data_IF_008264919048
#
_entry.id   IF_008264919048
#
_cell.length_a   1.000
_cell.length_b   1.000
_cell.length_c   1.000
_cell.angle_alpha   90.00
_cell.angle_beta   90.00
_cell.angle_gamma   90.00
#
_symmetry.space_group_name_H-M   'P 1'
#
loop_
_entity.id
_entity.type
_entity.pdbx_description
1 polymer ?
#
# COMPACT_ATOMS: atom_id res chain seq x y z
N UNK A 1 4.87 14.00 19.09
CA UNK A 1 4.33 13.16 20.25
C UNK A 1 4.28 11.18 19.60
N UNK A 2 4.02 10.68 20.63
CA UNK A 2 4.35 9.48 19.91
C UNK A 2 3.64 8.68 19.48
N UNK A 3 3.21 8.08 18.48
CA UNK A 3 2.12 7.73 18.00
C UNK A 3 1.52 6.82 18.15
N UNK A 4 2.25 5.74 18.54
CA UNK A 4 1.86 4.26 19.21
C UNK A 4 1.92 3.39 18.23
N UNK A 5 2.61 3.63 17.47
CA UNK A 5 2.67 2.49 15.69
C UNK A 5 3.89 1.96 15.32
N UNK A 6 4.01 1.17 14.99
CA UNK A 6 4.96 0.57 14.27
C UNK A 6 4.19 0.16 12.64
N UNK A 7 5.33 0.29 11.79
CA UNK A 7 4.91 0.02 10.47
C UNK A 7 5.74 -1.36 10.61
N UNK A 8 5.14 -2.16 9.54
CA UNK A 8 5.24 -4.14 8.59
C UNK A 8 5.82 -3.49 7.41
N UNK A 9 6.62 -3.61 7.07
CA UNK A 9 7.08 -3.51 5.59
C UNK A 9 7.50 -4.85 5.01
N UNK A 10 7.39 -5.52 4.03
CA UNK A 10 7.59 -6.71 3.71
C UNK A 10 8.08 -6.44 2.10
N UNK A 11 9.14 -6.43 1.50
CA UNK A 11 9.55 -5.97 0.17
C UNK A 11 10.19 -6.67 -0.67
N UNK A 12 9.99 -6.82 -2.07
CA UNK A 12 10.66 -7.57 -3.01
C UNK A 12 10.68 -6.65 -4.66
N UNK A 13 11.97 -5.87 -4.31
CA UNK A 13 12.22 -5.20 -5.96
C UNK A 13 11.45 -3.72 -5.87
N UNK A 14 11.40 -2.78 -5.78
CA UNK A 14 10.61 -1.66 -5.36
C UNK A 14 11.90 -0.90 -5.30
N UNK A 15 13.24 -0.39 -6.14
CA UNK A 15 13.83 0.40 -6.11
C UNK A 15 13.20 1.95 -6.06
N UNK A 16 12.20 2.25 -7.31
CA UNK A 16 11.48 3.02 -7.61
C UNK A 16 10.87 3.93 -6.74
N UNK A 17 10.37 3.08 -5.63
CA UNK A 17 8.97 4.06 -5.01
C UNK A 17 9.85 3.38 -3.52
N UNK A 18 10.00 2.88 -2.88
CA UNK A 18 10.66 2.31 -1.62
C UNK A 18 11.33 3.62 -0.48
N UNK A 19 11.83 4.13 -1.18
CA UNK A 19 12.53 5.08 -0.27
C UNK A 19 11.24 6.40 -0.09
N UNK A 20 10.46 6.60 -0.87
CA UNK A 20 9.34 7.89 -1.16
C UNK A 20 8.38 6.63 0.23
N UNK A 21 8.31 5.76 -0.15
CA UNK A 21 6.96 4.92 0.64
C UNK A 21 7.64 5.01 1.92
N UNK A 22 8.60 4.82 2.55
CA UNK A 22 9.69 5.06 4.04
C UNK A 22 9.54 6.20 4.51
N UNK A 23 10.06 7.17 3.27
CA UNK A 23 10.22 8.80 3.82
C UNK A 23 8.56 8.86 4.06
N UNK A 24 7.46 8.85 3.74
CA UNK A 24 6.21 9.33 3.59
C UNK A 24 5.40 8.94 5.63
N UNK A 25 6.07 7.70 5.71
CA UNK A 25 5.68 7.60 7.04
C UNK A 25 6.38 7.60 8.29
N UNK A 26 7.81 8.12 8.14
CA UNK A 26 8.56 8.22 9.10
C UNK A 26 8.16 9.29 10.78
N UNK A 27 7.48 10.03 10.02
CA UNK A 27 7.10 11.17 10.84
C UNK A 27 6.13 10.61 11.70
N UNK A 28 4.86 9.81 11.56
CA UNK A 28 4.21 9.13 12.58
C UNK A 28 4.37 7.60 13.38
N UNK A 29 5.61 7.14 12.56
CA UNK A 29 5.97 5.78 12.91
C UNK A 29 6.45 6.20 14.15
N UNK A 30 6.77 4.91 15.63
CA UNK A 30 7.77 5.11 16.54
C UNK A 30 8.79 3.81 16.28
N UNK A 31 8.57 2.89 15.16
CA UNK A 31 9.10 2.12 14.51
C UNK A 31 8.65 1.95 13.55
N UNK A 32 9.70 1.29 12.25
CA UNK A 32 9.35 0.77 11.12
C UNK A 32 10.42 -0.57 11.19
N UNK A 33 9.92 -1.78 11.10
CA UNK A 33 10.38 -3.72 10.93
C UNK A 33 10.46 -3.30 8.74
N UNK A 34 11.54 -3.08 8.18
CA UNK A 34 11.46 -3.14 6.90
C UNK A 34 12.18 -4.68 6.52
N UNK A 35 11.75 -5.79 5.68
CA UNK A 35 12.02 -7.27 5.23
C UNK A 35 12.34 -7.01 4.11
N UNK A 36 13.66 -7.39 3.57
CA UNK A 36 13.83 -7.63 1.94
C UNK A 36 13.63 -8.96 1.47
N UNK A 37 12.94 -9.39 0.89
CA UNK A 37 13.01 -10.47 0.32
C UNK A 37 13.49 -11.33 -0.65
N UNK A 38 14.64 -10.98 -0.84
CA UNK A 38 15.68 -10.89 -1.85
C UNK A 38 15.95 -9.94 -3.23
N UNK A 39 15.75 -8.77 -2.95
CA UNK A 39 15.89 -7.81 -3.99
C UNK A 39 16.84 -7.84 -4.92
N UNK A 40 16.43 -8.24 -6.14
CA UNK A 40 18.11 -7.95 -7.20
C UNK A 40 17.88 -6.61 -7.78
N UNK A 41 17.27 -5.54 -7.42
CA UNK A 41 17.55 -4.46 -7.88
C UNK A 41 18.44 -3.85 -6.86
N UNK A 42 18.12 -2.10 -7.27
CA UNK A 42 18.88 -1.21 -6.16
C UNK A 42 17.56 -1.00 -4.89
N UNK A 43 17.14 -1.52 -4.31
CA UNK A 43 16.10 -1.55 -3.38
C UNK A 43 16.79 -1.65 -2.13
N UNK A 44 18.09 -2.24 -1.91
CA UNK A 44 18.79 -2.21 -0.66
C UNK A 44 19.51 -1.28 -0.36
N UNK A 45 20.07 -0.84 -1.39
CA UNK A 45 20.88 0.53 -1.68
C UNK A 45 20.23 1.64 -1.42
N UNK A 46 19.31 1.28 -1.61
CA UNK A 46 18.02 2.63 -1.83
C UNK A 46 18.25 2.95 -0.11
N UNK A 47 17.77 1.71 0.32
CA UNK A 47 16.96 1.53 1.76
C UNK A 47 18.07 1.83 2.78
N UNK A 48 19.32 1.87 2.59
CA UNK A 48 20.73 1.87 3.06
C UNK A 48 20.82 3.66 3.55
N UNK A 49 20.01 4.47 2.25
CA UNK A 49 20.23 5.85 2.20
C UNK A 49 19.67 6.60 3.08
N UNK A 50 18.67 6.39 3.92
CA UNK A 50 17.68 6.75 4.46
C UNK A 50 18.26 6.47 5.99
N UNK A 51 18.69 7.72 6.40
CA UNK A 51 18.99 7.64 8.05
C UNK A 51 18.25 8.02 8.83
N UNK A 52 17.30 7.23 9.65
CA UNK A 52 16.82 6.81 10.56
C UNK A 52 16.81 5.55 11.80
N UNK A 53 17.20 6.07 12.88
CA UNK A 53 17.29 5.19 13.67
C UNK A 53 15.67 4.39 14.04
N UNK A 54 14.53 5.10 13.70
CA UNK A 54 13.23 3.95 13.66
C UNK A 54 13.15 2.82 12.98
N UNK A 55 14.04 2.80 11.81
CA UNK A 55 14.09 1.93 10.39
C UNK A 55 15.11 0.46 11.18
N UNK A 56 14.40 -0.48 11.64
CA UNK A 56 15.04 -1.46 11.67
C UNK A 56 14.71 -2.51 10.20
N UNK A 57 16.02 -2.45 9.64
CA UNK A 57 16.57 -3.76 8.42
C UNK A 57 16.70 -4.65 8.26
N UNK A 58 16.41 -5.43 7.76
CA UNK A 58 17.09 -6.97 7.68
C UNK A 58 16.50 -7.60 6.34
N UNK A 59 17.98 -8.28 6.04
CA UNK A 59 17.70 -9.23 4.23
C UNK A 59 17.35 -10.18 4.64
N UNK A 60 16.17 -10.83 4.59
CA UNK A 60 15.43 -12.36 4.93
C UNK A 60 15.61 -13.58 3.89
N UNK A 61 16.49 -12.69 2.87
CA UNK A 61 16.42 -13.58 1.75
C UNK A 61 15.11 -14.27 0.63
N UNK A 62 15.24 -14.75 -0.40
CA UNK A 62 14.26 -15.62 -0.68
C UNK A 62 12.86 -16.55 -0.18
N UNK A 63 11.72 -15.76 -0.18
CA UNK A 63 10.73 -16.72 0.39
C UNK A 63 9.73 -16.41 -0.58
N UNK A 64 9.34 -18.04 -0.38
CA UNK A 64 7.86 -18.73 -1.40
C UNK A 64 6.58 -17.67 -0.53
N UNK A 65 5.34 -17.91 -0.34
CA UNK A 65 4.08 -17.40 -0.21
C UNK A 65 3.84 -18.00 0.86
N UNK A 66 4.56 -19.07 1.67
CA UNK A 66 4.27 -19.74 2.93
C UNK A 66 5.17 -18.58 4.12
N UNK A 67 6.28 -18.53 3.56
CA UNK A 67 7.52 -17.86 4.04
C UNK A 67 7.09 -16.24 3.82
N UNK A 68 6.14 -15.55 3.43
CA UNK A 68 5.90 -14.12 3.11
C UNK A 68 4.85 -14.10 4.79
N UNK A 69 3.86 -15.33 4.78
CA UNK A 69 3.34 -15.12 6.04
C UNK A 69 3.63 -15.65 7.36
N UNK A 70 5.20 -16.05 7.26
CA UNK A 70 5.73 -16.39 8.41
C UNK A 70 6.58 -14.99 9.23
N UNK A 71 6.99 -14.57 7.87
CA UNK A 71 7.37 -12.83 8.16
C UNK A 71 6.64 -11.93 8.50
N UNK A 72 5.30 -11.93 8.30
CA UNK A 72 4.25 -11.10 8.88
C UNK A 72 4.30 -11.34 10.34
N UNK A 73 4.26 -12.79 10.48
CA UNK A 73 4.09 -13.44 11.91
C UNK A 73 5.32 -13.02 13.32
N UNK A 74 6.75 -12.61 12.39
CA UNK A 74 7.70 -12.08 12.86
C UNK A 74 7.63 -10.74 13.32
N UNK A 75 6.94 -9.98 11.74
CA UNK A 75 6.75 -8.57 12.44
C UNK A 75 5.92 -8.36 13.67
N UNK A 76 4.94 -8.82 13.80
CA UNK A 76 3.85 -8.85 14.62
C UNK A 76 4.16 -9.10 16.07
N UNK A 77 5.20 -10.24 16.18
CA UNK A 77 5.81 -10.65 17.39
C UNK A 77 6.64 -9.77 17.79
N UNK A 78 7.07 -8.76 17.63
CA UNK A 78 8.28 -7.76 17.53
C UNK A 78 7.36 -6.39 17.93
N UNK A 79 6.14 -6.03 17.76
CA UNK A 79 5.43 -4.97 17.62
C UNK A 79 5.15 -4.88 19.26
N UNK A 80 5.66 -3.84 19.87
CA UNK A 80 5.10 -3.34 20.99
C UNK A 80 4.44 -1.87 21.38
N UNK A 81 3.97 -1.58 19.64
CA UNK A 81 2.98 -0.44 20.06
C UNK A 81 1.57 -0.84 19.99
N UNK A 82 0.36 0.20 20.36
CA UNK A 82 -0.93 -0.58 20.64
C UNK A 82 -1.59 -0.67 18.69
N UNK A 83 -0.56 -0.03 18.37
CA UNK A 83 -0.96 0.13 16.66
C UNK A 83 -0.08 -0.64 15.75
N UNK A 84 -0.62 -1.17 14.53
CA UNK A 84 0.56 -1.40 13.41
C UNK A 84 -0.11 -1.48 12.23
N UNK A 85 0.76 -0.88 11.18
CA UNK A 85 0.59 -0.21 10.15
C UNK A 85 1.39 -1.40 9.09
N UNK A 86 0.67 -1.99 8.00
CA UNK A 86 1.38 -2.66 7.03
C UNK A 86 0.93 -1.88 5.56
N UNK A 87 2.91 -1.80 5.15
CA UNK A 87 2.87 -0.61 4.14
C UNK A 87 3.64 -1.46 2.88
N UNK A 88 3.32 -1.60 2.07
CA UNK A 88 3.64 -2.42 0.86
C UNK A 88 4.60 -1.28 0.36
N UNK A 89 6.02 -1.50 -0.36
CA UNK A 89 6.99 -0.68 -0.79
C UNK A 89 6.43 0.48 -2.11
N UNK A 90 5.87 -0.05 -2.62
CA UNK A 90 4.88 0.77 -3.66
C UNK A 90 3.15 1.81 -3.29
N UNK A 91 3.54 2.16 -1.80
CA UNK A 91 2.38 2.93 -1.35
C UNK A 91 3.27 4.36 -0.52
N UNK A 92 2.78 5.38 -1.07
CA UNK A 92 2.84 6.70 -0.30
C UNK A 92 1.84 7.43 0.18
N UNK A 93 2.09 7.75 1.50
CA UNK A 93 1.03 8.04 2.71
C UNK A 93 1.04 9.59 2.39
N UNK A 94 -0.12 10.12 2.13
CA UNK A 94 0.02 11.49 1.92
C UNK A 94 0.00 12.53 3.41
N UNK A 95 -0.07 13.41 3.75
CA UNK A 95 -0.20 14.10 5.14
C UNK A 95 -1.55 14.18 5.45
N UNK A 96 -2.39 14.90 5.10
CA UNK A 96 -3.37 14.60 5.28
C UNK A 96 -4.26 13.34 5.81
N UNK A 97 -4.02 12.27 5.21
CA UNK A 97 -3.99 11.18 5.44
C UNK A 97 -3.54 10.25 6.84
N UNK A 98 -2.29 10.74 7.02
CA UNK A 98 -1.63 10.64 8.23
C UNK A 98 -1.98 11.31 9.19
N UNK A 99 -2.70 12.80 9.14
CA UNK A 99 -2.84 13.60 10.08
C UNK A 99 -4.52 12.99 10.60
N UNK A 100 -5.53 12.61 9.74
CA UNK A 100 -6.57 11.98 9.76
C UNK A 100 -6.51 10.47 10.63
N UNK A 101 -5.39 9.64 10.04
CA UNK A 101 -5.21 8.70 10.92
C UNK A 101 -4.76 8.70 12.88
N UNK A 102 -3.77 9.40 12.53
CA UNK A 102 -2.99 9.63 13.94
C UNK A 102 -4.25 10.36 15.04
N UNK A 103 -4.65 11.11 14.42
CA UNK A 103 -5.78 11.80 14.63
C UNK A 103 -7.51 10.67 15.51
N UNK A 104 -7.42 9.94 14.51
CA UNK A 104 -8.61 8.97 14.74
C UNK A 104 -8.33 7.33 15.89
N UNK A 105 -6.75 7.37 15.67
CA UNK A 105 -6.25 6.30 16.32
C UNK A 105 -6.13 6.58 18.30
N UNK A 106 -5.53 7.70 18.36
CA UNK A 106 -5.24 8.62 19.33
C UNK A 106 -6.17 8.47 20.53
N UNK A 107 -7.38 8.61 20.59
CA UNK A 107 -8.46 7.53 21.71
C UNK A 107 -9.37 7.34 21.33
N UNK A 108 -9.20 6.69 20.32
CA UNK A 108 -10.64 5.51 20.05
C UNK A 108 -10.75 4.69 21.32
N UNK A 109 -11.84 4.21 21.61
CA UNK A 109 -12.51 3.04 21.73
C UNK A 109 -11.81 1.52 21.09
N UNK A 110 -11.47 0.95 22.60
CA UNK A 110 -10.45 -0.47 22.86
C UNK A 110 -11.46 -1.50 21.93
N UNK A 111 -12.95 -1.40 21.08
CA UNK A 111 -13.69 -2.32 20.57
C UNK A 111 -13.71 -1.64 19.08
N UNK A 112 -12.84 -0.62 18.61
CA UNK A 112 -12.19 -0.62 17.20
C UNK A 112 -10.82 -1.52 16.92
N UNK A 113 -10.69 -2.32 16.18
CA UNK A 113 -9.67 -2.91 16.11
C UNK A 113 -8.42 -2.44 14.44
N UNK A 114 -9.21 -1.78 13.68
CA UNK A 114 -8.50 -1.85 12.19
C UNK A 114 -9.00 -0.43 11.56
N UNK A 115 -8.11 0.27 10.71
CA UNK A 115 -8.14 1.21 9.40
C UNK A 115 -8.39 0.51 8.70
N UNK A 116 -9.37 1.34 7.80
CA UNK A 116 -9.77 0.83 6.15
C UNK A 116 -9.37 2.42 5.83
N UNK A 117 -7.97 2.19 4.82
CA UNK A 117 -8.00 3.07 4.01
C UNK A 117 -8.17 3.55 2.40
N UNK A 118 -8.07 4.48 1.82
CA UNK A 118 -8.60 4.00 0.10
C UNK A 118 -7.45 4.70 -0.21
N UNK A 119 -6.90 3.91 -2.11
CA UNK A 119 -5.67 4.25 -2.14
C UNK A 119 -6.11 5.12 -3.85
N UNK A 120 -4.99 6.34 -3.86
CA UNK A 120 -5.30 6.55 -5.20
C UNK A 120 -4.34 5.58 -6.33
N UNK A 121 -4.88 4.88 -7.17
CA UNK A 121 -4.06 3.58 -7.52
C UNK A 121 -3.46 4.35 -8.95
N UNK A 122 -2.24 4.93 -9.01
CA UNK A 122 -1.53 5.18 -10.33
C UNK A 122 -1.35 4.84 -11.31
N UNK A 123 -1.63 5.14 -12.62
CA UNK A 123 -1.28 4.62 -13.87
C UNK A 123 -0.58 5.48 -14.95
N UNK A 124 0.05 4.60 -15.32
CA UNK A 124 1.11 5.45 -16.59
C UNK A 124 1.92 6.33 -15.80
N UNK A 125 1.61 6.56 -14.67
CA UNK A 125 2.78 8.01 -14.53
C UNK A 125 2.13 8.50 -13.04
N UNK A 126 2.74 9.34 -12.31
CA UNK A 126 2.13 10.26 -10.75
C UNK A 126 1.23 11.02 -10.86
N UNK A 127 0.73 11.81 -12.32
CA UNK A 127 -0.28 12.70 -12.60
C UNK A 127 -1.36 12.15 -12.96
N UNK A 128 -1.34 10.62 -12.86
CA UNK A 128 -2.94 9.88 -13.30
C UNK A 128 -3.42 8.89 -12.33
N UNK A 129 -4.61 8.93 -12.08
CA UNK A 129 -5.01 7.48 -11.47
C UNK A 129 -6.07 6.82 -11.96
N UNK A 130 -6.05 5.53 -11.93
CA UNK A 130 -6.84 4.59 -12.35
C UNK A 130 -8.64 4.98 -11.84
N UNK A 131 -9.01 5.13 -12.91
CA UNK A 131 -10.41 5.43 -12.53
C UNK A 131 -11.43 4.25 -11.37
N UNK A 132 -12.57 4.54 -10.32
CA UNK A 132 -12.55 4.16 -9.64
C UNK A 132 -14.33 3.30 -10.34
N UNK A 133 -13.73 2.15 -10.53
CA UNK A 133 -15.04 1.66 -11.13
C UNK A 133 -15.19 0.49 -10.19
N UNK A 134 -14.94 -0.39 -9.01
CA UNK A 134 -15.39 -0.88 -8.24
C UNK A 134 -15.76 -0.76 -7.10
N UNK A 135 -17.15 -0.69 -6.41
CA UNK A 135 -17.68 -0.18 -5.40
C UNK A 135 -17.12 -1.59 -4.43
N UNK A 136 -16.56 -1.59 -3.70
CA UNK A 136 -16.07 -2.17 -2.62
C UNK A 136 -16.78 -1.75 -1.54
N UNK A 137 -17.90 -2.68 -1.53
CA UNK A 137 -19.28 -2.96 -0.32
C UNK A 137 -18.23 -3.35 1.04
N UNK A 138 -17.44 -2.56 2.00
CA UNK A 138 -17.09 -3.28 3.11
C UNK A 138 -18.57 -3.56 3.99
N UNK A 139 -18.62 -4.11 4.53
CA UNK A 139 -19.81 -4.47 5.61
C UNK A 139 -19.82 -3.25 6.67
N UNK A 140 -20.87 -2.70 6.57
CA UNK A 140 -20.94 -1.26 7.45
C UNK A 140 -20.04 -0.04 7.28
N UNK A 141 -19.06 -0.55 5.95
CA UNK A 141 -18.55 1.00 5.73
C UNK A 141 -19.77 2.61 5.32
N UNK A 142 -19.60 3.25 5.38
CA UNK A 142 -20.05 4.96 4.84
C UNK A 142 -20.69 4.73 3.27
N UNK A 143 -21.81 5.23 3.03
CA UNK A 143 -22.56 4.95 1.82
C UNK A 143 -21.72 5.53 0.97
N UNK A 144 -20.71 6.70 0.88
CA UNK A 144 -20.35 6.86 0.05
C UNK A 144 -19.00 6.39 -0.39
N UNK A 145 -18.20 5.61 0.40
CA UNK A 145 -17.23 4.50 0.71
C UNK A 145 -16.61 4.20 -0.41
N UNK A 146 -16.67 4.79 -1.41
CA UNK A 146 -16.25 3.98 -2.81
C UNK A 146 -14.78 3.98 -3.26
N UNK A 147 -14.11 3.26 -4.09
CA UNK A 147 -13.06 2.89 -4.88
C UNK A 147 -11.74 1.93 -3.79
N UNK A 148 -11.00 2.23 -4.44
CA UNK A 148 -10.05 0.89 -4.00
C UNK A 148 -9.42 1.03 -2.29
N UNK A 149 -9.72 0.22 -1.12
CA UNK A 149 -10.13 0.51 -0.04
C UNK A 149 -8.93 -1.08 0.33
N UNK A 150 -8.11 -0.76 1.49
CA UNK A 150 -7.51 -1.89 2.48
C UNK A 150 -7.20 -1.56 3.82
N UNK A 151 -7.71 -2.51 4.27
CA UNK A 151 -7.07 -2.65 5.73
C UNK A 151 -5.76 -2.48 5.87
N UNK A 152 -5.45 -1.12 6.41
CA UNK A 152 -3.83 -1.10 6.14
C UNK A 152 -3.67 -0.93 8.04
N UNK A 153 -4.51 -0.46 9.24
CA UNK A 153 -3.89 -0.91 9.98
C UNK A 153 -4.82 -1.37 11.54
N UNK A 154 -3.99 -1.47 12.20
CA UNK A 154 -4.66 -3.17 12.79
C UNK A 154 -4.27 -2.76 14.61
N UNK A 155 -4.97 -3.06 15.39
CA UNK A 155 -4.43 -3.24 17.16
C UNK A 155 -4.23 -4.15 17.50
N UNK A 156 -2.92 -4.04 18.06
CA UNK A 156 -2.01 -5.27 18.58
C UNK A 156 -2.99 -5.87 19.82
N UNK A 157 -3.99 -5.27 20.23
CA UNK A 157 -4.59 -5.97 21.28
C UNK A 157 -5.95 -6.77 21.02
N UNK A 158 -6.07 -6.70 19.61
CA UNK A 158 -7.30 -7.69 19.20
C UNK A 158 -6.98 -9.01 19.85
N UNK A 159 -8.27 -9.91 20.58
CA UNK A 159 -7.82 -11.29 21.61
C UNK A 159 -7.83 -12.41 20.21
N UNK A 160 -6.20 -12.86 20.62
CA UNK A 160 -5.84 -14.19 20.00
C UNK A 160 -5.26 -13.54 18.61
N UNK A 161 -5.07 -12.29 18.24
CA UNK A 161 -4.83 -12.10 17.17
C UNK A 161 -3.64 -12.69 16.43
N UNK A 162 -4.00 -13.24 15.37
CA UNK A 162 -2.86 -14.45 14.13
C UNK A 162 -2.83 -14.21 13.14
N UNK A 163 -1.81 -14.61 12.32
CA UNK A 163 -2.25 -14.57 10.42
C UNK A 163 -2.30 -15.99 10.34
N UNK A 164 -3.36 -16.26 9.13
CA UNK A 164 -3.63 -17.49 8.82
C UNK A 164 -3.90 -17.49 7.33
N UNK A 165 -3.41 -18.31 6.48
CA UNK A 165 -3.54 -18.19 5.31
C UNK A 165 -2.43 -18.18 4.77
N UNK A 166 -2.04 -18.05 3.57
CA UNK A 166 -0.59 -17.85 2.87
C UNK A 166 -0.64 -16.54 1.19
N UNK A 167 0.54 -16.07 1.29
CA UNK A 167 -0.11 -15.12 0.10
C UNK A 167 -0.37 -15.74 -1.38
N UNK A 168 -1.67 -15.14 -2.03
CA UNK A 168 -1.94 -13.46 -1.46
C UNK A 168 -3.29 -13.55 -0.43
N UNK A 169 -3.87 -14.83 -0.58
CA UNK A 169 -4.63 -14.74 1.08
C UNK A 169 -4.34 -14.98 2.11
N UNK A 170 -3.17 -14.35 2.93
CA UNK A 170 -3.16 -14.24 3.89
C UNK A 170 -4.12 -13.12 4.79
N UNK A 171 -4.22 -13.38 5.97
CA UNK A 171 -5.27 -12.56 6.80
C UNK A 171 -5.01 -12.55 8.17
N UNK A 172 -5.24 -11.45 8.75
CA UNK A 172 -5.31 -11.52 10.46
C UNK A 172 -6.59 -11.46 10.82
N UNK A 173 -6.20 -12.96 11.72
CA UNK A 173 -7.36 -12.88 12.30
C UNK A 173 -7.23 -12.81 13.58
N UNK A 174 -8.98 -12.89 14.44
CA UNK A 174 -8.96 -13.07 16.03
C UNK A 174 -9.07 -14.63 16.20
N UNK A 175 -9.43 -14.42 17.55
CA UNK A 175 -9.35 -15.64 18.39
C UNK A 175 -9.81 -16.93 17.42
N UNK A 176 -10.80 -16.73 16.92
CA UNK A 176 -12.11 -17.76 16.54
C UNK A 176 -11.27 -17.87 15.33
N UNK A 177 -9.87 -17.37 14.48
CA UNK A 177 -9.74 -17.57 12.95
C UNK A 177 -11.11 -16.48 12.29
N UNK A 178 -11.53 -15.68 12.57
CA UNK A 178 -12.56 -14.56 11.41
C UNK A 178 -11.35 -13.19 10.96
N UNK A 179 -11.42 -13.28 9.88
CA UNK A 179 -10.44 -12.20 9.12
C UNK A 179 -10.97 -10.72 9.89
N UNK A 180 -9.69 -10.28 10.36
CA UNK A 180 -10.38 -8.66 10.79
C UNK A 180 -11.26 -7.91 9.79
N UNK A 181 -11.39 -8.00 8.71
CA UNK A 181 -11.62 -7.32 7.53
C UNK A 181 -13.37 -7.77 7.67
N UNK A 182 -13.68 -8.97 7.82
CA UNK A 182 -15.49 -9.70 7.62
C UNK A 182 -15.81 -8.76 9.05
N UNK A 183 -15.02 -7.61 9.78
CA UNK A 183 -16.05 -6.86 10.68
C UNK A 183 -16.56 -6.04 10.61
N UNK A 184 -16.38 -5.32 9.57
CA UNK A 184 -16.97 -3.92 8.92
C UNK A 184 -16.90 -2.50 9.67
N UNK A 185 -17.69 -1.55 9.68
CA UNK A 185 -17.65 -0.46 10.79
C UNK A 185 -18.03 -1.41 12.01
N UNK A 186 -18.56 -1.97 12.53
CA UNK A 186 -18.60 -2.76 14.08
C UNK A 186 -17.33 -2.25 14.71
N UNK A 187 -16.08 -2.73 13.89
CA UNK A 187 -14.74 -3.02 14.47
C UNK A 187 -13.70 -2.20 13.74
N UNK A 188 -14.13 -1.65 12.42
CA UNK A 188 -13.59 -0.94 11.53
C UNK A 188 -13.37 0.72 11.35
N UNK A 189 -12.57 1.51 11.33
CA UNK A 189 -12.54 3.16 10.80
C UNK A 189 -12.49 2.81 9.55
N UNK A 190 -12.73 3.82 8.73
CA UNK A 190 -12.83 4.36 7.53
C UNK A 190 -11.63 5.60 7.75
N UNK A 191 -11.12 6.26 7.09
CA UNK A 191 -10.43 7.64 6.35
C UNK A 191 -10.98 7.92 5.47
N UNK A 192 -11.11 8.98 5.55
CA UNK A 192 -11.85 9.90 4.50
C UNK A 192 -10.74 9.92 3.05
N UNK A 193 -9.36 10.37 3.85
CA UNK A 193 -8.06 10.75 2.89
C UNK A 193 -7.30 9.39 2.60
N UNK A 194 -6.92 9.77 1.31
CA UNK A 194 -6.19 8.39 0.45
C UNK A 194 -4.75 8.72 0.29
N UNK A 195 -4.03 7.31 0.26
CA UNK A 195 -2.06 7.20 0.07
C UNK A 195 -2.06 6.89 -1.88
N UNK A 196 -1.53 7.06 -1.89
CA UNK A 196 -0.62 6.70 -3.59
C UNK A 196 -0.29 5.29 -3.73
N UNK A 197 -0.90 4.86 -3.95
CA UNK A 197 -0.26 3.48 -4.89
C UNK A 197 -0.20 3.02 -5.89
N UNK A 198 1.23 2.74 -6.46
CA UNK A 198 1.99 3.01 -7.34
C UNK A 198 2.06 1.58 -8.07
N UNK A 199 1.21 0.83 -7.65
CA UNK A 199 1.35 -0.47 -8.29
C UNK A 199 0.91 -1.25 -9.52
N UNK A 200 0.47 -0.19 -10.26
CA UNK A 200 -0.13 -0.17 -12.01
C UNK A 200 1.32 0.52 -12.63
N UNK A 201 2.26 1.38 -12.15
CA UNK A 201 3.80 1.61 -12.24
C UNK A 201 4.39 0.37 -12.30
N UNK A 202 5.61 0.70 -13.14
CA UNK A 202 6.89 0.46 -12.70
C UNK A 202 7.48 0.56 -11.36
N UNK A 203 8.05 -0.64 -10.83
CA UNK A 203 8.49 -0.97 -9.89
C UNK A 203 10.34 -0.81 -9.49
N UNK A 204 10.64 -1.62 -10.57
CA UNK A 204 12.08 -1.85 -11.02
C UNK A 204 12.46 -1.49 -12.02
N UNK A 205 14.05 -1.23 -12.22
CA UNK A 205 14.58 -0.40 -13.82
C UNK A 205 14.27 -1.38 -14.50
N UNK A 206 13.49 -2.53 -14.82
CA UNK A 206 12.64 -2.76 -16.40
C UNK A 206 11.77 -3.46 -15.70
N UNK A 207 10.98 -4.25 -16.45
CA UNK A 207 9.80 -4.61 -16.52
C UNK A 207 10.44 -6.69 -16.36
N UNK A 208 11.03 -6.71 -16.69
CA UNK A 208 12.21 -8.03 -16.65
C UNK A 208 12.00 -8.29 -15.09
N UNK A 209 12.70 -7.40 -14.37
CA UNK A 209 12.79 -7.82 -12.68
C UNK A 209 10.77 -7.74 -12.30
N UNK A 210 10.47 -7.04 -12.76
CA UNK A 210 9.37 -7.51 -11.94
C UNK A 210 8.35 -8.45 -12.24
N UNK A 211 8.66 -9.54 -13.10
CA UNK A 211 8.71 -10.82 -13.63
C UNK A 211 8.90 -11.43 -12.15
N UNK A 212 9.74 -11.79 -11.77
CA UNK A 212 10.56 -12.38 -10.24
C UNK A 212 9.88 -12.07 -9.21
N UNK A 213 8.69 -10.98 -9.00
CA UNK A 213 8.37 -10.58 -7.80
C UNK A 213 6.56 -11.47 -8.16
N UNK A 214 5.86 -12.33 -7.04
CA UNK A 214 4.95 -12.89 -7.27
C UNK A 214 3.88 -11.90 -7.96
N UNK A 215 2.84 -11.98 -9.03
CA UNK A 215 1.52 -11.75 -9.39
C UNK A 215 1.99 -10.45 -10.09
N UNK A 216 3.00 -9.46 -9.92
CA UNK A 216 3.49 -8.15 -10.20
C UNK A 216 3.34 -7.86 -11.43
N UNK A 217 3.28 -8.54 -12.51
CA UNK A 217 3.10 -8.20 -13.90
C UNK A 217 1.92 -8.35 -14.32
N UNK A 218 0.94 -9.13 -13.28
CA UNK A 218 -0.69 -9.28 -13.70
C UNK A 218 -1.30 -8.37 -13.03
N UNK A 219 -0.69 -7.09 -12.47
CA UNK A 219 -1.01 -5.75 -11.88
C UNK A 219 -1.39 -4.57 -12.72
N UNK A 220 0.04 -4.78 -14.00
CA UNK A 220 0.60 -3.80 -14.49
C UNK A 220 -0.68 -3.24 -15.43
N UNK A 221 -0.87 -2.46 -15.85
CA UNK A 221 -1.90 -1.17 -16.22
C UNK A 221 -1.84 -0.43 -17.32
N UNK A 222 -1.70 -0.59 -18.78
CA UNK A 222 -1.28 0.49 -19.86
C UNK A 222 -2.81 0.82 -20.11
N UNK A 223 -3.31 2.03 -19.58
CA UNK A 223 -4.35 3.07 -19.43
C UNK A 223 -4.34 4.48 -18.76
N UNK A 224 -5.49 5.05 -19.82
CA UNK A 224 -5.13 6.54 -19.76
C UNK A 224 -4.93 6.95 -18.12
N UNK A 225 -5.82 6.48 -17.04
CA UNK A 225 -6.47 6.93 -16.25
C UNK A 225 -6.95 8.50 -15.97
N UNK A 226 -7.35 8.75 -15.42
CA UNK A 226 -7.76 10.35 -14.81
C UNK A 226 -6.54 11.12 -14.62
N UNK A 227 -6.32 12.97 -14.98
CA UNK A 227 -5.68 13.55 -14.07
C UNK A 227 -5.98 14.00 -13.14
N UNK A 228 -5.25 14.31 -12.15
CA UNK A 228 -5.65 14.78 -11.29
C UNK A 228 -5.39 16.71 -11.19
N UNK A 229 -6.35 17.15 -10.93
CA UNK A 229 -6.72 18.64 -10.55
C UNK A 229 -5.33 19.07 -10.26
N UNK A 230 -5.43 20.39 -11.12
CA UNK A 230 -4.20 21.19 -11.42
C UNK A 230 -3.69 22.02 -9.91
N UNK A 231 -4.45 22.08 -8.94
CA UNK A 231 -4.26 22.20 -8.14
C UNK A 231 -3.88 21.23 -6.91
N UNK A 232 -3.77 19.91 -7.23
CA UNK A 232 -3.43 18.88 -6.27
C UNK A 232 -2.37 18.92 -5.50
N UNK A 233 -2.72 18.30 -4.50
CA UNK A 233 -1.33 18.89 -3.08
C UNK A 233 -0.74 17.60 -3.24
N UNK A 234 0.54 17.19 -3.96
CA UNK A 234 1.24 15.71 -3.81
C UNK A 234 1.95 15.81 -2.84
N UNK A 235 2.69 14.78 -2.25
CA UNK A 235 3.24 14.77 -0.99
C UNK A 235 4.41 15.12 -1.34
N UNK A 236 4.70 15.80 -0.17
CA UNK A 236 6.23 16.66 0.03
C UNK A 236 7.05 15.68 -0.07
N UNK A 237 7.12 14.57 0.20
CA UNK A 237 8.26 14.05 0.11
C UNK A 237 8.87 13.26 -1.45
N UNK A 238 7.71 13.65 -2.88
CA UNK A 238 7.88 14.19 -3.63
C UNK A 238 9.49 14.49 -4.16
N UNK A 239 8.84 16.32 -3.09
CA UNK A 239 9.45 17.42 -3.53
C UNK A 239 11.25 17.12 -2.61
N UNK A 240 11.16 16.27 -2.20
CA UNK A 240 12.83 16.57 -1.11
C UNK A 240 13.42 16.14 -1.91
N UNK A 241 14.54 16.50 -1.49
CA UNK A 241 16.38 16.11 -2.51
C UNK A 241 16.80 14.82 -1.58
N UNK A 242 16.72 13.71 -3.27
CA UNK A 242 17.02 12.76 -2.95
C UNK A 242 18.40 12.38 -3.21
N UNK A 243 18.84 11.52 -2.67
CA UNK A 243 20.26 10.91 -3.64
C UNK A 243 20.20 10.53 -4.47
N UNK A 244 21.06 10.52 -5.58
CA UNK A 244 21.33 10.45 -7.27
C UNK A 244 21.03 8.91 -7.72
N UNK A 245 20.88 7.99 -7.10
CA UNK A 245 20.36 6.69 -6.58
C UNK A 245 18.75 6.19 -7.03
N UNK A 246 17.97 7.62 -6.17
CA UNK A 246 16.75 7.37 -6.14
C UNK A 246 15.90 7.92 -7.36
N UNK A 247 15.19 6.99 -8.73
CA UNK A 247 14.53 7.83 -9.62
C UNK A 247 13.65 8.75 -9.26
N UNK A 248 13.94 9.48 -10.29
CA UNK A 248 12.69 10.83 -9.93
C UNK A 248 11.17 9.96 -10.08
N UNK A 249 10.35 10.50 -9.21
CA UNK A 249 9.01 10.08 -9.00
C UNK A 249 8.57 11.24 -10.39
N UNK A 250 9.08 11.69 -10.82
CA UNK A 250 7.99 13.11 -11.78
C UNK A 250 7.61 12.57 -13.25
N UNK A 251 8.94 11.06 -13.45
CA UNK A 251 8.71 11.23 -14.79
C UNK A 251 7.24 10.33 -15.67
N UNK A 252 7.28 11.03 -16.93
CA UNK A 252 6.12 11.04 -17.49
C UNK A 252 6.15 9.52 -18.30
N UNK A 253 4.50 9.22 -18.28
CA UNK A 253 4.60 7.94 -19.35
C UNK A 253 5.61 8.43 -20.58
N UNK A 254 6.37 7.52 -21.86
CA UNK A 254 6.55 7.75 -22.82
C UNK A 254 5.41 7.90 -23.56
N UNK A 255 5.88 8.11 -24.76
CA UNK A 255 4.81 8.66 -26.15
C UNK A 255 4.02 6.76 -26.19
N UNK A 256 5.29 6.20 -26.46
CA UNK A 256 4.65 4.70 -26.20
C UNK A 256 3.43 4.01 -25.68
N UNK A 257 4.12 4.02 -24.36
CA UNK A 257 2.77 3.84 -23.68
C UNK A 257 1.88 4.77 -23.81
N UNK A 258 1.33 5.75 -23.93
CA UNK A 258 0.49 6.86 -24.07
C UNK A 258 -0.18 6.20 -25.58
N UNK A 259 0.14 5.84 -26.46
CA UNK A 259 -0.29 5.43 -27.82
C UNK A 259 -1.02 4.05 -27.42
N UNK A 260 -0.21 3.04 -26.44
CA UNK A 260 -0.95 1.84 -26.35
C UNK A 260 -2.16 2.07 -25.27
N UNK A 261 -2.24 2.84 -24.37
CA UNK A 261 -3.20 3.56 -23.62
C UNK A 261 -4.32 4.00 -24.40
N UNK A 262 -4.13 4.69 -25.19
CA UNK A 262 -5.25 5.05 -26.12
C UNK A 262 -6.09 3.98 -26.86
N UNK A 263 -5.44 2.94 -26.86
CA UNK A 263 -6.49 1.95 -27.55
C UNK A 263 -6.79 1.13 -26.45
N UNK A 264 -5.93 0.58 -25.29
CA UNK A 264 -6.62 -0.24 -24.36
C UNK A 264 -7.21 0.43 -23.57
N UNK A 265 -7.53 1.91 -23.01
CA UNK A 265 -8.17 2.26 -22.35
C UNK A 265 -9.95 2.03 -22.81
N UNK A 266 -10.26 2.32 -23.99
CA UNK A 266 -11.74 1.76 -24.54
C UNK A 266 -12.18 0.61 -24.79
N UNK A 267 -11.00 -0.46 -24.54
CA UNK A 267 -11.31 -1.96 -24.94
C UNK A 267 -11.49 -2.29 -23.26
N UNK A 268 -11.11 -2.20 -22.56
CA UNK A 268 -10.83 -2.25 -21.25
C UNK A 268 -12.19 -1.52 -20.22
N UNK A 269 -12.20 -0.72 -20.59
CA UNK A 269 -13.82 -0.06 -20.36
C UNK A 269 -15.40 -0.48 -20.41
N UNK A 270 -14.71 -0.91 -22.04
CA UNK A 270 -16.60 -1.96 -22.54
C UNK A 270 -16.28 -3.06 -21.58
N UNK A 271 -15.60 -3.97 -21.93
CA UNK A 271 -15.26 -5.00 -21.06
C UNK A 271 -15.48 -5.08 -19.75
N UNK A 272 -14.84 -4.04 -18.85
CA UNK A 272 -15.46 -3.44 -17.67
C UNK A 272 -17.25 -3.42 -17.54
N UNK A 273 -17.35 -2.69 -18.25
CA UNK A 273 -19.35 -2.18 -18.34
C UNK A 273 -19.98 -3.20 -18.36
N UNK A 274 -19.64 -4.39 -19.61
CA UNK A 274 -20.05 -5.66 -19.52
C UNK A 274 -20.08 -6.42 -18.45
N UNK A 275 -18.90 -6.68 -18.21
CA UNK A 275 -19.09 -7.67 -17.02
C UNK A 275 -19.39 -6.95 -15.85
N UNK A 276 -20.09 -6.27 -15.49
CA UNK A 276 -20.61 -4.96 -14.55
C UNK A 276 -22.26 -5.52 -14.96
N UNK A 277 -22.57 -5.41 -15.82
CA UNK A 277 -24.13 -5.85 -16.52
C UNK A 277 -24.57 -7.95 -16.17
N UNK A 278 -23.43 -8.36 -16.49
CA UNK A 278 -23.64 -10.00 -16.38
C UNK A 278 -23.29 -10.09 -14.75
N UNK A 279 -22.73 -9.93 -13.63
CA UNK A 279 -22.41 -9.59 -12.04
C UNK A 279 -22.70 -8.36 -11.75
N UNK A 280 -24.54 -7.59 -11.43
CA UNK A 280 -24.36 -6.59 -10.88
C UNK A 280 -23.96 -7.21 -9.10
N UNK A 281 -23.05 -6.76 -8.73
CA UNK A 281 -22.59 -6.99 -7.26
C UNK A 281 -22.92 -5.75 -6.49
#
# INVERSE_FOLDING_TARGET
MKSNLTVHCVIKNEERWIWFALNSILDIADRVLVYDTGSSDRTVDIIKTIKSKKIIFEEKGEVDAKGLAQLRKEQLSRTKTEWFLILDGDEVWLKQTKKELVGKIKNVDKSKWGVVVRAWNLVGDVYHYHPESVHYHWPYAPKDYKGWANLRVFRKSIPGLHIKGKYPLEAYCDKNGIPIQNYGGKRLLFLKNRYFHTTYLTRSDTRAMDRHVLNRLKKSKMELGLSFSKNFKYQEVFNKKTPNIIPSPWEKRSNFEFLISLVQTPVKETRRKILNLYNPR
#
